data_IF_011230469842
#
_entry.id   IF_011230469842
#
_cell.length_a   1.000
_cell.length_b   1.000
_cell.length_c   1.000
_cell.angle_alpha   90.00
_cell.angle_beta   90.00
_cell.angle_gamma   90.00
#
_symmetry.space_group_name_H-M   'P 1'
#
loop_
_entity.id
_entity.type
_entity.pdbx_description
1 polymer ?
#
# COMPACT_ATOMS: atom_id res chain seq x y z
N UNK A 1 -31.21 -46.65 -12.66
CA UNK A 1 -30.07 -46.66 -13.82
C UNK A 1 -30.73 -45.36 -14.46
N UNK A 2 -29.92 -44.43 -13.39
CA UNK A 2 -28.50 -43.81 -12.89
C UNK A 2 -28.79 -42.70 -13.55
N UNK A 3 -28.68 -41.23 -12.72
CA UNK A 3 -28.47 -40.02 -13.05
C UNK A 3 -26.46 -39.41 -12.44
N UNK A 4 -26.02 -39.40 -14.14
CA UNK A 4 -24.82 -38.83 -14.37
C UNK A 4 -24.57 -37.53 -14.44
N UNK A 5 -24.45 -36.73 -12.85
CA UNK A 5 -23.81 -35.85 -12.69
C UNK A 5 -23.01 -34.58 -13.55
N UNK A 6 -23.39 -33.64 -13.35
CA UNK A 6 -23.00 -31.91 -14.04
C UNK A 6 -21.47 -32.32 -13.16
N UNK A 7 -20.77 -31.92 -14.00
CA UNK A 7 -18.89 -32.14 -13.26
C UNK A 7 -18.89 -30.48 -13.72
N UNK A 8 -18.46 -29.85 -12.57
CA UNK A 8 -18.13 -28.79 -12.16
C UNK A 8 -16.77 -28.64 -12.66
N UNK A 9 -16.27 -27.65 -13.47
CA UNK A 9 -14.37 -27.14 -13.99
C UNK A 9 -13.64 -27.22 -12.80
N UNK A 10 -12.46 -27.89 -13.35
CA UNK A 10 -12.01 -27.93 -11.53
C UNK A 10 -11.66 -27.14 -10.95
N UNK A 11 -11.37 -27.30 -9.89
CA UNK A 11 -11.48 -26.12 -8.53
C UNK A 11 -9.75 -25.22 -9.15
N UNK A 12 -9.61 -24.27 -9.26
CA UNK A 12 -8.35 -23.84 -9.37
C UNK A 12 -7.71 -23.51 -8.56
N UNK A 13 -7.03 -24.23 -7.60
CA UNK A 13 -5.64 -23.83 -6.64
C UNK A 13 -4.79 -22.77 -6.81
N UNK A 14 -5.59 -21.14 -6.93
CA UNK A 14 -4.69 -20.13 -6.84
C UNK A 14 -3.20 -20.43 -5.74
N UNK A 15 -2.36 -20.99 -6.11
CA UNK A 15 -1.18 -21.06 -4.88
C UNK A 15 -0.66 -19.77 -4.92
N UNK A 16 -1.03 -18.96 -3.28
CA UNK A 16 -0.63 -17.60 -3.31
C UNK A 16 0.66 -18.28 -3.12
N UNK A 17 2.15 -17.88 -3.95
CA UNK A 17 3.29 -18.08 -3.54
C UNK A 17 3.04 -16.89 -2.25
N UNK A 18 3.62 -17.48 -1.55
CA UNK A 18 3.46 -17.43 -0.02
C UNK A 18 4.66 -15.91 -0.28
N UNK A 19 4.36 -14.56 0.61
CA UNK A 19 5.17 -13.53 0.67
C UNK A 19 6.46 -13.91 1.37
N UNK A 20 7.76 -13.87 0.24
CA UNK A 20 8.81 -13.76 0.71
C UNK A 20 9.34 -12.74 1.79
N UNK A 21 9.40 -13.50 3.22
CA UNK A 21 9.86 -12.52 4.05
C UNK A 21 11.57 -12.08 3.75
N UNK A 22 11.67 -11.33 3.40
CA UNK A 22 12.93 -10.24 3.99
C UNK A 22 13.82 -11.06 4.49
N UNK A 23 15.05 -10.72 3.20
CA UNK A 23 16.43 -10.92 3.30
C UNK A 23 17.01 -9.72 2.12
N UNK A 24 18.00 -8.85 3.43
CA UNK A 24 18.77 -8.43 3.16
C UNK A 24 19.56 -7.93 2.20
N UNK A 25 19.95 -6.14 1.86
CA UNK A 25 20.85 -5.23 2.48
C UNK A 25 20.64 -3.92 2.17
N UNK A 26 20.61 -3.22 2.85
CA UNK A 26 21.06 -1.62 3.15
C UNK A 26 20.38 -0.74 1.70
N UNK A 27 18.82 -0.88 1.40
CA UNK A 27 18.94 0.11 0.35
C UNK A 27 17.06 0.32 0.79
N UNK A 28 16.65 0.47 1.49
CA UNK A 28 15.28 0.41 1.79
C UNK A 28 14.93 1.10 3.07
N UNK A 29 15.25 1.39 3.87
CA UNK A 29 15.01 2.13 5.52
C UNK A 29 14.33 3.42 5.29
N UNK A 30 12.92 3.91 5.49
CA UNK A 30 12.45 4.83 5.51
C UNK A 30 13.82 5.98 6.15
N UNK A 31 13.87 7.86 5.08
CA UNK A 31 14.46 8.37 6.00
C UNK A 31 14.47 8.49 7.96
N UNK A 32 15.86 8.51 8.65
CA UNK A 32 15.76 8.27 9.59
C UNK A 32 14.64 10.28 10.71
N UNK A 33 13.55 8.87 11.23
CA UNK A 33 12.51 10.14 11.83
C UNK A 33 11.34 10.06 11.30
N UNK A 34 11.17 9.22 10.01
CA UNK A 34 10.18 8.77 9.55
C UNK A 34 8.85 8.03 9.81
N UNK A 35 8.01 8.36 10.80
CA UNK A 35 7.17 7.14 11.31
C UNK A 35 5.88 6.94 10.17
N UNK A 36 6.37 5.55 9.75
CA UNK A 36 5.72 5.09 8.50
C UNK A 36 4.24 4.83 9.22
N UNK A 37 3.95 4.14 9.97
CA UNK A 37 2.98 3.80 10.69
C UNK A 37 1.38 5.25 10.98
N UNK A 38 2.68 6.24 11.65
CA UNK A 38 1.44 7.34 11.80
C UNK A 38 1.28 7.90 10.14
N UNK A 39 2.41 8.27 9.02
CA UNK A 39 1.79 8.12 8.12
C UNK A 39 0.74 7.46 7.02
N UNK A 40 0.75 6.28 6.88
CA UNK A 40 -0.49 5.18 6.52
C UNK A 40 -1.38 5.72 7.42
N UNK A 41 -1.84 5.95 8.59
CA UNK A 41 -3.02 6.39 9.38
C UNK A 41 -3.68 7.93 8.78
N UNK A 42 -3.18 8.66 7.86
CA UNK A 42 -3.32 9.58 7.29
C UNK A 42 -4.26 9.51 6.13
N UNK A 43 -5.66 9.93 6.64
CA UNK A 43 -6.45 10.42 5.28
C UNK A 43 -6.01 10.53 3.94
N UNK A 44 -5.20 11.50 3.79
CA UNK A 44 -4.07 11.90 2.68
C UNK A 44 -3.50 11.20 1.76
N UNK A 45 -3.12 10.17 2.80
CA UNK A 45 -1.95 9.34 2.42
C UNK A 45 -2.60 8.12 1.64
N UNK A 46 -3.68 7.54 2.76
CA UNK A 46 -4.89 6.42 2.21
C UNK A 46 -5.48 6.59 1.09
N UNK A 47 -5.39 8.00 0.67
CA UNK A 47 -6.29 8.16 -0.25
C UNK A 47 -5.30 8.08 -1.89
N UNK A 48 -4.11 8.49 -1.08
CA UNK A 48 -2.95 8.46 -2.45
C UNK A 48 -2.83 6.83 -2.59
N UNK A 49 -3.07 5.87 -1.78
CA UNK A 49 -2.61 4.41 -1.87
C UNK A 49 -4.07 3.90 -2.80
N UNK A 50 -4.57 4.25 -2.29
CA UNK A 50 -6.18 3.89 -2.94
C UNK A 50 -6.37 4.25 -4.70
N UNK A 51 -5.68 5.18 -5.19
CA UNK A 51 -5.50 5.46 -6.24
C UNK A 51 -4.47 4.68 -7.12
N UNK A 52 -3.47 4.03 -6.58
CA UNK A 52 -2.89 2.83 -7.31
C UNK A 52 -3.11 1.65 -7.15
N UNK A 53 -3.77 1.20 -5.72
CA UNK A 53 -4.55 -0.39 -6.69
C UNK A 53 -5.82 -0.31 -5.28
N UNK A 54 -6.48 -1.10 -5.11
CA UNK A 54 -7.68 -1.18 -4.49
C UNK A 54 -7.12 -2.35 -3.37
N UNK A 55 -7.86 -1.55 -2.00
CA UNK A 55 -7.93 -2.26 -0.96
C UNK A 55 -8.46 -3.30 -0.60
N UNK A 56 -7.88 -4.89 -0.62
CA UNK A 56 -8.15 -5.76 -0.21
C UNK A 56 -9.66 -5.48 0.60
N UNK A 57 -10.68 -6.41 0.21
CA UNK A 57 -11.68 -6.78 1.15
C UNK A 57 -11.30 -7.58 2.23
N UNK A 58 -11.79 -6.80 3.88
CA UNK A 58 -11.05 -7.32 4.88
C UNK A 58 -10.01 -6.50 5.79
N UNK A 59 -9.67 -5.77 4.41
CA UNK A 59 -8.07 -5.42 5.27
C UNK A 59 -8.08 -3.45 5.19
N UNK A 60 -7.40 -3.26 6.71
CA UNK A 60 -7.40 -2.24 6.83
C UNK A 60 -6.91 -0.92 5.98
N UNK A 61 -7.37 0.20 5.60
CA UNK A 61 -6.76 1.31 4.95
C UNK A 61 -5.14 1.77 5.28
N UNK A 62 -5.13 1.74 6.81
CA UNK A 62 -4.35 1.94 7.24
C UNK A 62 -2.84 0.94 6.88
N UNK A 63 -3.29 -0.33 7.50
CA UNK A 63 -2.53 -1.45 7.27
C UNK A 63 -2.17 -1.68 5.67
N UNK A 64 -3.03 -1.55 4.67
CA UNK A 64 -2.34 -1.34 3.50
C UNK A 64 -1.96 -0.35 2.77
N UNK A 65 -2.01 0.50 3.38
CA UNK A 65 -1.28 1.90 3.02
C UNK A 65 0.20 1.57 3.65
N UNK A 66 0.21 0.91 5.01
CA UNK A 66 1.66 0.40 5.25
C UNK A 66 2.18 -0.05 5.01
N UNK A 67 1.45 -1.65 4.46
CA UNK A 67 2.34 -2.14 3.32
C UNK A 67 2.94 -1.90 2.41
N UNK A 68 2.01 -1.49 1.35
CA UNK A 68 2.22 -0.57 0.26
C UNK A 68 3.62 0.50 0.14
N UNK A 69 3.82 1.07 1.73
CA UNK A 69 4.32 2.23 1.55
C UNK A 69 5.85 1.14 1.55
N UNK A 70 6.35 -0.01 2.35
CA UNK A 70 7.53 -0.63 2.66
C UNK A 70 7.54 -1.59 1.25
N UNK A 71 6.78 -1.65 1.02
CA UNK A 71 6.93 -2.37 -0.35
C UNK A 71 7.70 -1.22 -1.77
N UNK A 72 6.98 0.06 -2.05
CA UNK A 72 7.20 1.05 -2.42
C UNK A 72 8.72 1.23 -2.32
N UNK A 73 8.68 1.66 -1.03
CA UNK A 73 10.17 2.20 -0.54
C UNK A 73 11.52 0.84 -0.91
N UNK A 74 11.12 0.02 -0.56
CA UNK A 74 12.09 -1.56 -0.97
C UNK A 74 12.47 -1.22 -2.59
N UNK A 75 11.16 -0.87 -2.92
CA UNK A 75 11.58 -0.84 -4.95
C UNK A 75 12.43 -0.08 -5.46
N UNK A 76 11.98 1.21 -5.01
CA UNK A 76 12.52 2.85 -5.36
C UNK A 76 13.07 3.74 -4.78
N UNK A 77 13.41 3.31 -3.49
CA UNK A 77 13.75 3.87 -2.08
C UNK A 77 12.79 4.91 -1.95
N UNK A 78 13.10 5.44 -0.26
CA UNK A 78 12.43 6.26 0.64
C UNK A 78 12.44 7.91 -0.47
N UNK A 79 13.19 8.52 -0.74
CA UNK A 79 12.90 9.81 -1.39
C UNK A 79 12.04 9.97 -2.43
N UNK A 80 12.25 8.96 -3.54
CA UNK A 80 11.91 9.36 -4.64
C UNK A 80 9.97 8.55 -4.34
N UNK A 81 9.92 7.60 -3.21
CA UNK A 81 8.29 7.57 -2.80
C UNK A 81 7.52 8.45 -2.86
N UNK A 82 8.40 9.19 -1.03
CA UNK A 82 7.56 10.66 -0.86
C UNK A 82 7.66 11.87 -1.30
N UNK A 83 8.59 11.98 -2.45
CA UNK A 83 8.39 12.79 -3.31
C UNK A 83 7.10 12.66 -4.47
N UNK A 84 7.22 11.70 -4.99
CA UNK A 84 5.87 11.18 -5.83
C UNK A 84 4.59 11.74 -4.55
N UNK A 85 4.33 10.99 -3.58
CA UNK A 85 3.41 11.41 -2.55
C UNK A 85 3.14 13.27 -2.14
N UNK A 86 4.33 13.53 -2.03
CA UNK A 86 4.22 15.01 -1.67
C UNK A 86 3.82 16.15 -3.29
N UNK A 87 3.93 15.47 -4.37
CA UNK A 87 3.85 15.96 -5.83
C UNK A 87 2.19 15.74 -5.84
N UNK A 88 1.54 14.79 -5.53
CA UNK A 88 0.33 14.25 -5.64
C UNK A 88 -0.01 15.08 -4.61
N UNK A 89 0.03 15.27 -3.20
CA UNK A 89 -0.61 15.83 -2.37
C UNK A 89 -0.71 17.81 -2.72
N UNK A 90 -0.11 18.58 -3.31
CA UNK A 90 0.04 19.66 -3.70
C UNK A 90 -0.87 19.80 -5.02
N UNK A 91 -1.30 18.80 -5.59
CA UNK A 91 -1.97 18.78 -6.84
C UNK A 91 -3.55 18.48 -6.54
N UNK A 92 -3.49 17.63 -5.73
CA UNK A 92 -4.92 17.26 -5.19
C UNK A 92 -5.71 18.11 -4.20
N UNK A 93 -5.26 19.08 -3.97
CA UNK A 93 -5.52 20.43 -3.02
C UNK A 93 -6.98 20.03 -2.27
N UNK A 94 -7.12 18.90 -1.75
CA UNK A 94 -8.13 18.39 -0.74
C UNK A 94 -7.94 18.83 0.64
N UNK A 95 -6.72 18.73 0.81
CA UNK A 95 -6.47 19.37 2.21
C UNK A 95 -5.56 20.39 2.10
N UNK A 96 -6.14 21.63 2.00
CA UNK A 96 -5.53 23.13 1.73
C UNK A 96 -4.95 23.68 3.23
N UNK A 97 -5.43 23.29 4.09
CA UNK A 97 -4.96 23.59 5.74
C UNK A 97 -4.10 22.45 6.25
N UNK A 98 -3.17 21.60 5.83
CA UNK A 98 -2.39 20.55 6.43
C UNK A 98 -1.31 20.23 5.33
N UNK A 99 0.27 19.71 5.77
CA UNK A 99 1.19 19.12 5.25
C UNK A 99 0.96 18.16 4.78
N UNK A 100 1.43 17.37 3.93
CA UNK A 100 1.70 16.11 3.65
C UNK A 100 1.56 15.07 4.79
N UNK A 101 2.27 15.33 5.52
CA UNK A 101 2.96 14.82 6.72
C UNK A 101 1.72 14.85 8.06
N UNK A 102 0.49 15.79 7.71
CA UNK A 102 -0.75 15.87 8.57
C UNK A 102 -0.63 16.95 9.81
N UNK A 103 0.52 17.45 9.76
CA UNK A 103 0.60 19.12 10.45
C UNK A 103 -0.01 20.16 9.80
N UNK A 104 -0.72 21.05 10.80
CA UNK A 104 -1.26 22.39 10.17
C UNK A 104 -0.53 23.37 9.70
N UNK A 105 -1.01 23.73 8.42
CA UNK A 105 -0.29 24.84 7.43
C UNK A 105 -0.36 26.37 8.56
#
# INVERSE_FOLDING_TARGET
MDSTATEKPPTQRLVATGIDALGAMGAGNPPPGMDLRRLAGLPPFQAYMALQEDCPAGMGADQFALERAHAAIARAGADAFLAEYVAWHRQAGSWPNETPFGEPL
#
